data_IF_802325681270
#
_entry.id   IF_802325681270
#
_cell.length_a   1.000
_cell.length_b   1.000
_cell.length_c   1.000
_cell.angle_alpha   90.00
_cell.angle_beta   90.00
_cell.angle_gamma   90.00
#
_symmetry.space_group_name_H-M   'P 1'
#
loop_
_entity.id
_entity.type
_entity.pdbx_description
1 polymer ?
#
# COMPACT_ATOMS: atom_id res chain seq x y z
N UNK A 1 -15.08 5.50 -18.48
CA UNK A 1 -14.39 4.25 -18.53
C UNK A 1 -14.81 3.58 -19.71
N UNK A 2 -14.50 3.29 -20.85
CA UNK A 2 -14.03 2.96 -21.77
C UNK A 2 -13.48 1.08 -21.29
N UNK A 3 -13.79 0.06 -21.34
CA UNK A 3 -12.90 -1.22 -21.30
C UNK A 3 -12.69 -1.39 -22.61
N UNK A 4 -11.33 -1.83 -22.46
CA UNK A 4 -10.64 -2.58 -24.17
C UNK A 4 -9.93 -3.53 -23.87
N UNK A 5 -10.86 -4.49 -24.31
CA UNK A 5 -10.29 -6.11 -23.80
C UNK A 5 -8.82 -6.35 -24.47
N UNK A 6 -8.39 -6.12 -25.13
CA UNK A 6 -6.96 -5.53 -26.21
C UNK A 6 -6.25 -4.99 -24.62
N UNK A 7 -6.22 -4.53 -23.88
CA UNK A 7 -5.32 -4.39 -22.86
C UNK A 7 -5.27 -5.65 -22.01
N UNK A 8 -5.88 -6.19 -21.65
CA UNK A 8 -6.45 -7.53 -21.21
C UNK A 8 -4.83 -8.65 -21.65
N UNK A 9 -4.54 -8.45 -22.83
CA UNK A 9 -3.76 -9.28 -23.67
C UNK A 9 -2.38 -8.80 -23.56
N UNK A 10 -2.47 -7.54 -22.95
CA UNK A 10 -0.52 -6.78 -22.73
C UNK A 10 0.15 -7.41 -21.68
N UNK A 11 0.91 -8.31 -21.39
CA UNK A 11 2.08 -8.62 -20.10
C UNK A 11 1.74 -7.32 -19.05
N UNK A 12 2.18 -6.09 -19.71
CA UNK A 12 2.86 -5.01 -18.99
C UNK A 12 1.36 -4.74 -18.03
N UNK A 13 0.49 -4.63 -18.55
CA UNK A 13 -1.16 -4.31 -17.62
C UNK A 13 -0.83 -5.32 -16.66
N UNK A 14 -0.60 -6.74 -16.63
CA UNK A 14 -0.65 -7.83 -15.45
C UNK A 14 0.30 -7.09 -14.83
N UNK A 15 1.36 -6.92 -15.02
CA UNK A 15 3.32 -6.76 -14.48
C UNK A 15 2.35 -5.57 -13.51
N UNK A 16 2.14 -4.29 -13.86
CA UNK A 16 1.55 -3.20 -13.31
C UNK A 16 0.56 -3.54 -12.36
N UNK A 17 -0.48 -4.36 -12.65
CA UNK A 17 -1.63 -4.48 -11.67
C UNK A 17 -1.22 -5.13 -10.74
N UNK A 18 -0.42 -6.15 -10.49
CA UNK A 18 -0.22 -6.85 -9.52
C UNK A 18 1.06 -6.31 -8.61
N UNK A 19 1.90 -5.51 -9.24
CA UNK A 19 2.91 -4.69 -8.31
C UNK A 19 2.06 -4.06 -7.43
N UNK A 20 1.08 -3.50 -7.74
CA UNK A 20 -0.02 -1.99 -7.02
C UNK A 20 -0.61 -3.34 -6.12
N UNK A 21 -1.22 -4.26 -6.81
CA UNK A 21 -1.86 -5.27 -5.28
C UNK A 21 -0.79 -5.47 -4.15
N UNK A 22 -0.06 -6.05 -4.68
CA UNK A 22 0.92 -6.35 -3.81
C UNK A 22 1.17 -5.24 -2.59
N UNK A 23 1.82 -4.29 -3.41
CA UNK A 23 2.02 -2.92 -2.56
C UNK A 23 1.02 -2.34 -1.86
N UNK A 24 -0.58 -2.49 -2.26
CA UNK A 24 -1.33 -2.07 -1.28
C UNK A 24 -1.88 -2.65 -0.33
N UNK A 25 -1.89 -4.34 -0.75
CA UNK A 25 -2.11 -4.74 0.51
C UNK A 25 -1.05 -5.19 1.30
N UNK A 26 0.20 -4.54 1.13
CA UNK A 26 1.48 -4.59 1.96
C UNK A 26 1.94 -5.81 2.01
N UNK A 27 1.65 -6.90 1.38
CA UNK A 27 2.16 -8.65 1.40
C UNK A 27 3.45 -8.19 1.27
N UNK A 28 4.44 -7.38 0.30
CA UNK A 28 5.55 -7.27 -0.25
C UNK A 28 6.76 -6.31 1.00
N UNK A 29 6.24 -5.64 1.65
CA UNK A 29 6.71 -4.58 2.33
C UNK A 29 6.84 -5.12 4.03
N UNK A 30 7.03 -7.03 3.99
CA UNK A 30 6.68 -7.46 5.64
C UNK A 30 6.02 -6.72 6.43
N UNK A 31 5.14 -5.90 6.15
CA UNK A 31 4.33 -5.18 6.66
C UNK A 31 3.07 -6.12 7.21
N UNK A 32 2.90 -7.12 6.62
CA UNK A 32 1.46 -8.12 6.94
C UNK A 32 1.93 -9.08 7.30
N UNK A 33 3.31 -9.46 7.78
CA UNK A 33 4.21 -10.36 8.55
C UNK A 33 4.47 -9.71 9.69
N UNK A 34 4.45 -8.43 10.01
CA UNK A 34 5.17 -8.17 11.15
C UNK A 34 3.69 -7.82 11.73
N UNK A 35 2.67 -7.53 11.58
CA UNK A 35 1.43 -7.52 11.82
C UNK A 35 0.48 -8.58 12.18
N UNK A 36 1.04 -9.52 11.42
CA UNK A 36 0.69 -11.08 11.45
C UNK A 36 1.15 -11.70 12.82
N UNK A 37 2.22 -11.09 13.27
CA UNK A 37 2.84 -11.64 14.50
C UNK A 37 2.10 -10.96 15.96
N UNK A 38 1.56 -9.96 15.42
CA UNK A 38 1.21 -8.81 16.35
C UNK A 38 -0.33 -9.81 17.00
N UNK A 39 -1.03 -10.00 16.09
CA UNK A 39 -1.96 -11.09 16.05
C UNK A 39 -2.69 -11.94 16.99
N UNK A 40 -3.62 -11.48 18.14
CA UNK A 40 -4.06 -12.87 19.08
C UNK A 40 -4.25 -13.86 18.42
N UNK A 41 -4.36 -15.15 19.49
CA UNK A 41 -4.55 -16.63 18.71
C UNK A 41 -6.11 -16.98 18.27
N UNK A 42 -6.71 -15.96 18.88
CA UNK A 42 -8.00 -16.88 18.55
C UNK A 42 -8.66 -15.86 17.35
N UNK A 43 -7.74 -14.95 16.67
CA UNK A 43 -8.38 -14.28 15.39
C UNK A 43 -8.42 -15.52 14.03
N UNK A 44 -9.00 -15.16 13.33
CA UNK A 44 -9.59 -15.63 12.24
C UNK A 44 -8.79 -15.66 10.79
N UNK A 45 -7.61 -15.75 10.74
CA UNK A 45 -6.11 -15.48 9.98
C UNK A 45 -6.83 -15.16 8.21
N UNK A 46 -7.59 -16.64 7.69
CA UNK A 46 -8.34 -16.64 6.58
C UNK A 46 -9.35 -15.37 6.85
N UNK A 47 -10.40 -15.09 7.24
CA UNK A 47 -11.54 -14.20 7.62
C UNK A 47 -10.98 -12.92 7.36
N UNK A 48 -9.89 -12.84 8.45
CA UNK A 48 -9.44 -11.28 7.94
C UNK A 48 -8.66 -11.18 7.20
N UNK A 49 -7.32 -11.78 6.38
CA UNK A 49 -7.16 -11.32 5.12
C UNK A 49 -8.33 -11.36 4.08
N UNK A 50 -9.33 -12.37 3.82
CA UNK A 50 -10.25 -11.75 3.16
C UNK A 50 -11.07 -10.43 3.07
N UNK A 51 -10.87 -10.26 4.60
CA UNK A 51 -12.03 -8.59 4.46
C UNK A 51 -10.79 -7.64 4.52
N UNK A 52 -9.87 -7.47 4.07
CA UNK A 52 -8.32 -6.58 4.39
C UNK A 52 -8.99 -6.86 2.97
N UNK A 53 -8.46 -7.47 1.81
CA UNK A 53 -8.21 -7.41 0.15
C UNK A 53 -9.87 -6.61 -0.24
N UNK A 54 -11.05 -7.37 0.49
CA UNK A 54 -11.75 -7.22 -0.04
C UNK A 54 -12.30 -5.27 0.34
N UNK A 55 -12.21 -4.62 1.44
CA UNK A 55 -12.17 -3.25 1.82
C UNK A 55 -11.14 -2.61 0.96
N UNK A 56 -9.43 -2.82 0.88
CA UNK A 56 -8.82 -2.41 -0.13
C UNK A 56 -9.65 -2.27 -1.39
N UNK A 57 -9.45 -3.14 -1.97
CA UNK A 57 -10.37 -3.15 -3.38
C UNK A 57 -11.58 -2.42 -3.30
N UNK A 58 -12.43 -2.20 -2.94
CA UNK A 58 -13.43 -1.31 -2.72
C UNK A 58 -13.20 0.15 -2.60
N UNK A 59 -12.12 0.52 -1.53
CA UNK A 59 -11.76 1.59 -1.46
C UNK A 59 -10.92 2.21 -2.64
N UNK A 60 -10.03 1.73 -3.18
CA UNK A 60 -9.33 1.35 -4.43
C UNK A 60 -10.48 2.07 -5.59
N UNK A 61 -11.24 1.57 -5.78
CA UNK A 61 -12.34 1.53 -6.91
C UNK A 61 -13.60 2.96 -7.17
N UNK A 62 -13.98 3.19 -5.05
CA UNK A 62 -14.12 4.28 -5.17
C UNK A 62 -13.26 5.56 -5.18
N UNK A 63 -12.06 5.14 -4.77
CA UNK A 63 -11.12 6.51 -5.61
C UNK A 63 -10.92 6.63 -6.64
N UNK A 64 -10.93 5.28 -7.24
CA UNK A 64 -10.72 5.90 -8.90
C UNK A 64 -12.01 6.33 -10.05
N UNK A 65 -13.51 6.14 -8.58
CA UNK A 65 -14.50 6.10 -9.54
C UNK A 65 -14.53 8.03 -9.03
N UNK A 66 -14.49 8.41 -8.00
CA UNK A 66 -14.65 9.75 -7.95
C UNK A 66 -13.36 10.43 -8.61
N UNK A 67 -12.09 10.34 -8.47
CA UNK A 67 -11.30 11.33 -8.67
C UNK A 67 -10.95 10.99 -10.52
N UNK A 68 -11.14 10.13 -10.93
CA UNK A 68 -10.47 10.36 -12.67
C UNK A 68 -11.87 10.50 -13.47
N UNK A 69 -13.41 10.19 -13.04
CA UNK A 69 -14.10 11.59 -13.82
C UNK A 69 -14.38 12.90 -13.45
N UNK A 70 -13.89 13.20 -12.10
CA UNK A 70 -13.54 15.12 -11.81
C UNK A 70 -12.49 15.35 -12.71
N UNK A 71 -11.35 14.58 -12.86
CA UNK A 71 -10.26 15.26 -13.40
C UNK A 71 -10.33 15.14 -15.21
N UNK A 72 -11.27 14.41 -15.73
CA UNK A 72 -12.02 14.22 -17.32
C UNK A 72 -12.39 15.56 -17.36
N UNK A 73 -13.71 15.75 -16.25
CA UNK A 73 -14.11 17.12 -16.48
C UNK A 73 -13.25 18.22 -16.52
N UNK A 74 -12.60 18.64 -16.02
CA UNK A 74 -11.99 19.93 -15.78
C UNK A 74 -10.43 19.91 -16.60
N UNK A 75 -9.85 18.81 -16.80
CA UNK A 75 -8.73 18.83 -17.40
C UNK A 75 -9.09 18.55 -19.51
N UNK A 76 -9.90 17.54 -19.42
CA UNK A 76 -10.52 17.75 -21.10
C UNK A 76 -9.34 16.57 -21.29
N UNK A 77 -8.95 16.97 -22.76
CA UNK A 77 -7.99 16.53 -23.52
C UNK A 77 -6.79 16.16 -22.77
N UNK A 78 -6.35 17.02 -21.86
CA UNK A 78 -5.56 17.45 -21.27
C UNK A 78 -4.97 16.00 -20.66
N UNK A 79 -5.74 14.91 -19.97
CA UNK A 79 -5.46 13.73 -19.31
C UNK A 79 -4.62 12.91 -20.11
N UNK A 80 -4.92 13.06 -21.54
CA UNK A 80 -4.19 11.93 -22.21
C UNK A 80 -2.51 12.59 -22.43
N UNK A 81 -1.78 11.54 -21.57
CA UNK A 81 -0.30 12.08 -21.30
C UNK A 81 0.16 12.56 -19.79
N UNK A 82 -1.05 12.69 -18.86
CA UNK A 82 -0.54 13.01 -17.41
C UNK A 82 0.09 12.23 -16.91
N UNK A 83 1.36 12.17 -16.44
CA UNK A 83 2.00 11.38 -15.05
C UNK A 83 1.34 11.13 -14.46
N UNK A 84 1.16 9.56 -13.60
CA UNK A 84 0.47 9.42 -12.21
C UNK A 84 1.74 9.80 -11.44
N UNK A 85 1.40 9.80 -9.99
CA UNK A 85 2.61 10.06 -8.68
C UNK A 85 1.88 10.90 -8.14
N UNK A 86 2.62 11.74 -7.30
CA UNK A 86 2.31 13.09 -6.48
C UNK A 86 2.00 14.25 -7.10
N UNK A 87 2.56 14.30 -8.15
CA UNK A 87 1.49 15.44 -8.68
C UNK A 87 0.56 15.31 -9.05
N UNK A 88 -0.50 14.37 -9.50
CA UNK A 88 -1.45 14.07 -10.00
C UNK A 88 -2.44 14.42 -8.58
N UNK A 89 -2.01 14.35 -7.04
CA UNK A 89 -2.50 14.12 -6.08
C UNK A 89 -2.39 16.17 -5.53
N UNK A 90 -1.10 16.41 -5.85
CA UNK A 90 -0.96 17.90 -4.70
C UNK A 90 -1.30 18.85 -5.85
N UNK A 91 -0.94 18.76 -7.27
CA UNK A 91 -1.29 19.86 -8.40
C UNK A 91 -2.27 19.62 -9.25
N UNK A 92 -2.65 18.50 -9.81
CA UNK A 92 -4.35 18.43 -10.51
C UNK A 92 -5.25 18.82 -10.41
N UNK A 93 -5.18 18.09 -8.42
CA UNK A 93 -6.34 17.46 -8.20
C UNK A 93 -7.13 19.04 -7.06
N UNK A 94 -5.47 20.10 -7.12
CA UNK A 94 -5.86 21.26 -6.70
C UNK A 94 -7.08 22.06 -7.39
N UNK A 95 -6.46 21.74 -8.86
CA UNK A 95 -7.58 22.83 -9.99
C UNK A 95 -8.41 21.96 -9.62
N UNK A 96 -8.99 21.31 -9.32
CA UNK A 96 -10.58 20.19 -9.81
C UNK A 96 -11.29 21.16 -8.37
N UNK A 97 -10.66 20.74 -7.48
CA UNK A 97 -11.13 21.43 -6.32
C UNK A 97 -11.54 23.26 -6.46
N UNK A 98 -10.85 23.81 -6.80
CA UNK A 98 -10.37 25.45 -6.96
C UNK A 98 -11.67 25.66 -8.45
N UNK A 99 -11.98 24.58 -9.33
CA UNK A 99 -13.23 24.60 -9.81
C UNK A 99 -14.06 24.20 -9.51
N UNK A 100 -14.42 23.93 -8.33
CA UNK A 100 -16.18 23.66 -7.89
C UNK A 100 -16.59 24.47 -7.10
N UNK A 101 -17.70 24.72 -6.86
CA UNK A 101 -18.70 25.26 -6.07
C UNK A 101 -18.18 24.93 -4.77
N UNK A 102 -17.61 25.67 -4.11
CA UNK A 102 -17.06 24.97 -2.39
C UNK A 102 -16.25 24.43 -2.39
N UNK A 103 -15.17 24.27 -3.49
CA UNK A 103 -13.94 23.53 -3.43
C UNK A 103 -12.92 23.50 -2.60
N UNK A 104 -13.09 24.50 -2.19
CA UNK A 104 -11.93 25.32 -0.22
C UNK A 104 -12.31 24.24 0.15
N UNK A 105 -13.37 24.24 0.70
CA UNK A 105 -13.88 23.62 2.04
C UNK A 105 -13.64 21.74 1.84
N UNK A 106 -14.16 21.57 0.89
CA UNK A 106 -14.08 20.06 -0.02
C UNK A 106 -12.65 19.71 0.00
N UNK A 107 -11.78 20.65 -0.39
CA UNK A 107 -10.42 20.12 -0.92
C UNK A 107 -9.23 19.81 0.91
N UNK A 108 -9.61 21.22 1.68
CA UNK A 108 -9.39 21.64 3.30
C UNK A 108 -9.49 20.18 4.03
N UNK A 109 -10.88 19.47 3.57
CA UNK A 109 -10.54 18.34 4.03
C UNK A 109 -10.36 16.77 3.65
N UNK A 110 -10.42 17.35 2.48
CA UNK A 110 -9.92 16.09 1.53
C UNK A 110 -8.13 15.80 1.78
N UNK A 111 -7.35 16.95 1.73
CA UNK A 111 -5.75 17.05 2.32
C UNK A 111 -5.62 16.86 3.66
N UNK A 112 -6.22 16.91 4.49
CA UNK A 112 -6.90 16.34 5.84
C UNK A 112 -6.66 14.76 5.95
N UNK A 113 -7.85 14.47 5.45
CA UNK A 113 -7.92 13.14 5.45
C UNK A 113 -6.05 12.31 4.54
N UNK A 114 -6.09 12.72 3.65
CA UNK A 114 -4.48 12.56 3.10
C UNK A 114 -3.27 12.40 4.17
N UNK A 115 -3.54 13.66 4.77
CA UNK A 115 -2.18 13.89 6.12
C UNK A 115 -2.30 12.44 6.57
N UNK A 116 -3.84 12.30 7.45
CA UNK A 116 -4.08 11.45 8.21
C UNK A 116 -3.54 9.80 7.88
N UNK A 117 -4.16 9.66 6.46
CA UNK A 117 -3.81 8.48 6.22
C UNK A 117 -2.27 8.56 5.35
N UNK A 118 -1.60 9.07 5.09
CA UNK A 118 -0.30 9.29 4.99
C UNK A 118 0.51 9.21 5.81
N UNK A 119 0.29 9.32 7.16
CA UNK A 119 0.94 9.44 8.98
C UNK A 119 0.62 7.92 9.32
N UNK A 120 -0.51 7.47 9.01
CA UNK A 120 -0.62 5.84 9.13
C UNK A 120 0.44 4.88 8.55
N UNK A 121 -0.08 5.35 7.15
CA UNK A 121 0.88 4.52 6.38
C UNK A 121 2.46 4.31 6.82
N UNK A 122 2.87 5.86 6.96
CA UNK A 122 4.34 6.11 7.54
C UNK A 122 4.79 4.86 8.67
N UNK A 123 3.82 4.90 9.85
CA UNK A 123 3.64 4.20 11.12
C UNK A 123 3.65 2.77 10.31
N UNK A 124 2.76 2.27 9.73
CA UNK A 124 3.18 0.92 9.11
C UNK A 124 4.22 0.07 8.56
N UNK A 125 4.38 1.46 7.26
CA UNK A 125 6.16 1.01 7.24
C UNK A 125 7.25 1.02 7.99
N UNK A 126 7.28 1.87 9.23
CA UNK A 126 8.31 1.65 9.39
C UNK A 126 8.64 0.48 10.73
N UNK A 127 7.10 0.02 10.92
CA UNK A 127 7.15 -1.13 11.77
C UNK A 127 8.30 -2.30 11.11
N UNK A 128 8.53 -2.86 10.23
CA UNK A 128 9.01 -3.99 10.25
C UNK A 128 10.51 -3.47 10.22
N UNK A 129 10.98 -2.29 9.47
CA UNK A 129 12.59 -1.79 9.83
C UNK A 129 13.24 -1.48 11.43
N UNK A 130 11.87 -1.23 11.94
CA UNK A 130 11.94 -0.73 13.63
C UNK A 130 12.18 -2.37 14.39
N UNK A 131 10.84 -3.22 14.09
CA UNK A 131 11.33 -4.58 14.34
C UNK A 131 12.39 -4.99 14.25
N UNK A 132 13.30 -4.80 13.30
CA UNK A 132 14.55 -5.80 12.83
C UNK A 132 15.27 -5.37 13.42
N UNK A 133 15.72 -3.78 13.69
CA UNK A 133 16.60 -2.92 14.67
C UNK A 133 16.46 -3.50 15.58
N UNK A 134 15.42 -3.77 16.63
CA UNK A 134 15.00 -4.20 18.02
C UNK A 134 15.76 -5.47 17.90
N UNK A 135 15.19 -6.73 17.29
CA UNK A 135 15.77 -8.02 17.38
C UNK A 135 16.93 -8.19 16.79
N UNK A 136 17.78 -7.63 15.67
CA UNK A 136 18.95 -7.51 15.62
C UNK A 136 20.21 -6.69 16.53
N UNK A 137 19.72 -5.57 17.07
CA UNK A 137 20.75 -5.10 17.47
C UNK A 137 20.40 -4.84 18.75
N UNK A 138 19.37 -5.33 19.33
CA UNK A 138 18.78 -5.17 20.71
C UNK A 138 18.55 -3.45 20.88
N UNK A 139 18.13 -3.29 19.91
CA UNK A 139 18.53 -1.65 20.42
C UNK A 139 16.66 -1.54 21.50
N UNK A 140 16.48 -0.42 21.87
CA UNK A 140 15.04 0.03 22.49
C UNK A 140 14.39 0.79 21.63
N UNK A 141 13.15 0.74 21.33
CA UNK A 141 12.08 1.01 20.69
C UNK A 141 11.91 2.21 19.94
N UNK A 142 12.29 3.49 20.92
CA UNK A 142 12.50 4.93 20.74
C UNK A 142 13.78 5.28 20.00
N UNK A 143 15.01 4.22 19.91
CA UNK A 143 16.22 5.06 19.57
C UNK A 143 16.17 3.56 17.93
N UNK A 144 15.27 3.02 18.12
CA UNK A 144 15.46 2.26 16.47
C UNK A 144 14.42 3.18 15.83
N UNK A 145 13.36 3.47 16.43
CA UNK A 145 12.06 4.68 15.60
C UNK A 145 13.16 6.23 14.93
N UNK A 146 13.99 6.15 16.23
CA UNK A 146 14.81 7.70 15.68
C UNK A 146 15.92 7.61 14.83
N UNK A 147 16.20 6.04 14.54
CA UNK A 147 17.86 6.18 13.47
C UNK A 147 16.71 5.55 12.45
N UNK A 148 15.54 4.85 11.98
CA UNK A 148 14.87 4.91 10.65
C UNK A 148 14.37 6.07 10.60
N UNK A 149 13.84 6.60 11.10
CA UNK A 149 13.07 8.45 10.98
C UNK A 149 14.08 9.21 10.43
N UNK A 150 15.63 8.97 10.93
CA UNK A 150 16.48 9.73 10.59
C UNK A 150 17.05 9.52 9.34
N UNK A 151 17.07 8.08 9.07
CA UNK A 151 18.04 7.43 7.96
C UNK A 151 17.25 7.33 6.67
N UNK A 152 15.68 7.09 7.06
CA UNK A 152 14.38 7.12 6.08
C UNK A 152 14.00 8.58 5.41
N UNK A 153 13.92 9.56 6.29
CA UNK A 153 14.31 11.39 5.83
C UNK A 153 15.50 11.36 5.14
N UNK A 154 16.35 11.37 5.41
CA UNK A 154 17.73 11.90 4.92
C UNK A 154 17.97 11.25 3.26
N UNK A 155 17.20 9.76 3.27
CA UNK A 155 17.05 8.87 1.86
C UNK A 155 15.84 9.69 1.14
N UNK A 156 14.63 10.13 1.70
CA UNK A 156 13.43 10.77 1.09
C UNK A 156 13.97 12.29 0.63
N UNK A 157 14.50 12.90 1.31
CA UNK A 157 15.27 14.06 0.48
C UNK A 157 15.83 13.90 -0.73
N UNK A 158 17.06 13.07 -0.41
CA UNK A 158 17.77 13.01 -1.62
C UNK A 158 17.06 12.04 -2.95
N UNK A 159 15.87 11.24 -2.84
CA UNK A 159 14.90 10.81 -3.89
C UNK A 159 13.85 11.32 -4.25
N UNK A 160 14.19 12.33 -3.83
CA UNK A 160 12.68 13.65 -4.28
C UNK A 160 12.54 14.02 -5.54
N UNK A 161 13.62 14.16 -6.43
CA UNK A 161 13.66 14.38 -7.80
C UNK A 161 13.27 13.15 -8.37
N UNK A 162 13.25 11.91 -8.27
CA UNK A 162 12.72 11.22 -8.58
C UNK A 162 12.13 10.46 -8.14
N UNK A 163 11.23 10.21 -7.30
CA UNK A 163 10.62 9.44 -6.33
C UNK A 163 9.53 8.69 -7.23
N UNK A 164 8.78 9.43 -8.43
CA UNK A 164 7.85 9.14 -9.39
C UNK A 164 8.80 7.09 -9.82
N UNK A 165 10.16 7.61 -10.79
CA UNK A 165 10.72 6.31 -10.71
C UNK A 165 10.58 5.26 -9.69
N UNK A 166 11.26 6.32 -8.70
CA UNK A 166 11.66 5.26 -7.56
C UNK A 166 10.46 4.62 -6.81
N UNK A 167 9.03 4.90 -6.58
CA UNK A 167 7.53 4.35 -6.67
C UNK A 167 7.80 3.20 -7.62
N UNK A 168 7.72 3.63 -9.03
CA UNK A 168 7.85 2.09 -9.98
C UNK A 168 8.80 1.35 -9.72
N UNK A 169 9.97 1.67 -9.30
CA UNK A 169 10.92 0.59 -9.25
C UNK A 169 10.49 -0.48 -8.17
N UNK A 170 10.05 -0.02 -7.04
CA UNK A 170 9.56 -0.19 -5.45
C UNK A 170 8.23 -1.45 -5.68
N UNK A 171 7.44 -0.84 -6.24
CA UNK A 171 6.19 -1.41 -6.81
C UNK A 171 5.60 -2.33 -7.48
N UNK A 172 6.88 -2.33 -8.69
CA UNK A 172 6.64 -3.04 -10.05
C UNK A 172 7.64 -4.12 -9.62
N UNK A 173 8.90 -4.14 -9.31
CA UNK A 173 9.85 -5.15 -8.88
C UNK A 173 10.06 -5.36 -7.62
N UNK A 174 10.57 -4.72 -6.46
CA UNK A 174 10.66 -5.13 -4.89
C UNK A 174 9.59 -5.79 -4.41
N UNK A 175 8.55 -4.94 -4.57
CA UNK A 175 7.08 -5.79 -4.27
C UNK A 175 6.49 -6.80 -4.05
N UNK A 176 6.44 -7.41 -5.91
CA UNK A 176 6.79 -8.60 -6.38
C UNK A 176 7.40 -9.67 -5.73
N UNK A 177 8.75 -9.72 -6.01
CA UNK A 177 9.63 -10.42 -5.49
C UNK A 177 9.73 -10.67 -4.00
N UNK A 178 9.51 -9.70 -2.98
CA UNK A 178 9.27 -9.54 -1.80
C UNK A 178 7.62 -10.49 -1.35
N UNK A 179 6.73 -10.14 -2.21
CA UNK A 179 5.81 -11.26 -1.87
C UNK A 179 6.28 -12.79 -2.61
N UNK A 180 6.79 -13.25 -3.45
CA UNK A 180 7.38 -14.02 -3.97
C UNK A 180 8.10 -14.41 -3.04
N UNK A 181 9.21 -14.15 -2.45
CA UNK A 181 10.06 -14.83 -1.31
C UNK A 181 9.46 -15.15 -0.14
N UNK A 182 8.11 -14.32 0.02
CA UNK A 182 7.33 -14.78 1.73
C UNK A 182 6.44 -16.21 1.15
N UNK A 183 5.64 -16.01 0.06
CA UNK A 183 5.45 -17.19 -0.34
C UNK A 183 6.02 -18.44 -0.53
N UNK A 184 7.59 -18.40 -1.46
CA UNK A 184 8.14 -19.44 -1.32
C UNK A 184 8.19 -20.08 0.76
N UNK A 185 8.85 -19.13 1.21
CA UNK A 185 9.01 -19.09 2.59
C UNK A 185 8.00 -19.97 3.09
N UNK A 186 6.45 -19.62 3.16
CA UNK A 186 5.41 -20.23 3.48
C UNK A 186 4.94 -21.61 3.02
N UNK A 187 5.24 -21.89 1.45
CA UNK A 187 4.28 -23.06 1.22
C UNK A 187 5.73 -24.31 0.98
N UNK A 188 6.73 -23.52 0.98
CA UNK A 188 7.84 -24.63 0.42
C UNK A 188 9.09 -25.00 1.89
N UNK A 189 9.62 -23.93 2.50
CA UNK A 189 10.14 -24.06 3.65
C UNK A 189 9.60 -24.53 4.88
N UNK A 190 7.89 -23.92 5.39
CA UNK A 190 7.46 -23.87 6.02
C UNK A 190 7.03 -25.63 6.40
N UNK A 191 6.76 -26.33 7.54
CA UNK A 191 6.17 -27.63 7.45
C UNK A 191 4.82 -27.32 7.36
N UNK A 192 4.49 -28.49 6.25
CA UNK A 192 3.02 -28.37 5.87
C UNK A 192 2.11 -28.40 7.09
N UNK A 193 1.93 -29.34 8.06
CA UNK A 193 1.72 -29.01 9.41
C UNK A 193 1.60 -28.01 10.19
N UNK A 194 2.45 -27.40 10.42
CA UNK A 194 3.01 -25.71 11.37
C UNK A 194 2.18 -24.91 10.08
N UNK A 195 2.08 -24.23 8.87
CA UNK A 195 1.33 -24.07 8.26
C UNK A 195 0.08 -24.27 8.05
N UNK A 196 -0.48 -25.09 8.57
CA UNK A 196 -1.80 -25.70 8.66
C UNK A 196 -2.63 -25.34 9.77
N UNK A 197 -1.75 -25.51 10.79
CA UNK A 197 -1.98 -25.45 12.30
C UNK A 197 -2.48 -23.89 12.35
N UNK A 198 -1.40 -22.83 11.99
CA UNK A 198 -1.11 -21.23 12.04
C UNK A 198 -2.48 -20.62 11.10
N UNK A 199 -3.20 -21.15 10.32
CA UNK A 199 -4.20 -20.97 9.43
C UNK A 199 -5.16 -21.29 9.79
N UNK A 200 -5.32 -22.30 10.67
CA UNK A 200 -6.52 -23.09 11.62
C UNK A 200 -6.73 -22.96 12.94
N UNK A 201 -5.59 -22.09 14.00
CA UNK A 201 -5.36 -21.94 14.95
C UNK A 201 -6.75 -20.87 15.68
N UNK A 202 -6.80 -20.02 15.10
CA UNK A 202 -8.33 -19.18 14.99
C UNK A 202 -9.58 -19.48 15.04
N UNK A 203 -9.84 -20.10 13.92
CA UNK A 203 -11.13 -20.85 13.58
C UNK A 203 -11.49 -22.11 14.33
N UNK A 204 -10.51 -22.41 15.02
CA UNK A 204 -11.34 -23.73 15.94
C UNK A 204 -11.53 -23.14 17.40
N UNK A 205 -11.16 -21.53 18.01
CA UNK A 205 -11.16 -20.39 18.49
C UNK A 205 -12.63 -19.81 19.01
N UNK A 206 -13.01 -19.68 17.60
CA UNK A 206 -14.23 -19.16 17.71
C UNK A 206 -15.17 -19.89 17.38
N UNK A 207 -15.62 -21.27 17.55
CA UNK A 207 -16.71 -22.22 17.59
C UNK A 207 -16.87 -22.63 19.06
N UNK A 208 -16.19 -22.27 20.14
CA UNK A 208 -16.77 -22.34 21.29
C UNK A 208 -17.36 -20.99 22.00
#
# INVERSE_FOLDING_TARGET
FTLKPEGLLNPQVWVFAFGQAFFSLSVAGNGSVIYGSYLPKDEDLPSSARNVALFDTIAALLAAIVIIPAMAVILGDGIVGMKGGPGLMFVYLVNVFNAMPGGRIVGMIFYICVLFAGVSSIVNLYEAPVAFLQEKLHTNRVLSVVIIGAVGGVIALCIQPWTSQWMDVVSIYICPLGALLAGIMFFWVMKKDTALAAVHEGRTAGKK
#
